data_IF_832937153675
#
_entry.id   IF_832937153675
#
_cell.length_a   1.000
_cell.length_b   1.000
_cell.length_c   1.000
_cell.angle_alpha   90.00
_cell.angle_beta   90.00
_cell.angle_gamma   90.00
#
_symmetry.space_group_name_H-M   'P 1'
#
loop_
_entity.id
_entity.type
_entity.pdbx_description
1 polymer ?
#
# COMPACT_ATOMS: atom_id res chain seq x y z
N UNK A 1 -14.47 24.42 -23.33
CA UNK A 1 -13.83 23.70 -22.25
C UNK A 1 -12.63 23.06 -22.08
N UNK A 2 -11.79 23.50 -20.86
CA UNK A 2 -10.20 23.42 -20.86
C UNK A 2 -10.13 22.06 -20.63
N UNK A 3 -9.42 21.33 -21.26
CA UNK A 3 -8.86 19.82 -20.54
C UNK A 3 -8.37 20.11 -19.51
N UNK A 4 -8.66 19.31 -18.52
CA UNK A 4 -7.84 19.42 -16.73
C UNK A 4 -6.67 18.34 -17.12
N UNK A 5 -5.67 19.06 -16.55
CA UNK A 5 -4.37 18.17 -17.35
C UNK A 5 -4.21 17.56 -15.06
N UNK A 6 -3.96 16.50 -15.57
CA UNK A 6 -3.41 15.93 -13.53
C UNK A 6 -2.25 16.45 -13.18
N UNK A 7 -1.09 17.23 -14.31
CA UNK A 7 -0.06 17.61 -13.54
C UNK A 7 -0.62 18.88 -12.93
N UNK A 8 -1.50 19.71 -12.91
CA UNK A 8 -2.21 21.43 -12.45
C UNK A 8 -2.88 20.98 -11.42
N UNK A 9 -3.38 19.64 -11.24
CA UNK A 9 -3.98 19.30 -9.69
C UNK A 9 -3.30 19.17 -8.80
N UNK A 10 -3.45 19.98 -7.45
CA UNK A 10 -2.36 19.82 -6.60
C UNK A 10 -2.98 18.53 -5.33
N UNK A 11 -2.20 17.06 -6.05
CA UNK A 11 -2.94 16.05 -4.82
C UNK A 11 -2.41 16.15 -3.47
N UNK A 12 -1.14 16.94 -3.23
CA UNK A 12 -0.91 16.87 -2.41
C UNK A 12 -1.64 17.63 -1.47
N UNK A 13 -2.36 18.47 -1.44
CA UNK A 13 -3.44 19.54 -1.00
C UNK A 13 -4.79 18.73 -0.26
N UNK A 14 -5.20 17.70 -1.04
CA UNK A 14 -6.42 16.55 -1.24
C UNK A 14 -6.18 16.07 0.08
N UNK A 15 -7.38 15.30 0.64
CA UNK A 15 -6.92 14.34 1.88
C UNK A 15 -6.58 12.89 0.89
N UNK A 16 -6.98 13.09 -0.30
CA UNK A 16 -5.66 12.18 -1.44
C UNK A 16 -4.27 11.29 -0.70
N UNK A 17 -3.89 12.54 -0.63
CA UNK A 17 -2.33 12.46 -0.39
C UNK A 17 -2.23 11.90 1.40
N UNK A 18 -3.23 12.34 1.94
CA UNK A 18 -3.29 11.26 3.01
C UNK A 18 -3.20 9.64 3.18
N UNK A 19 -4.29 9.84 2.17
CA UNK A 19 -4.84 7.68 2.24
C UNK A 19 -3.45 7.24 1.44
N UNK A 20 -2.80 8.43 0.14
CA UNK A 20 -1.76 7.68 -0.72
C UNK A 20 -1.02 7.61 0.57
N UNK A 21 -0.65 8.15 1.38
CA UNK A 21 0.58 7.87 2.24
C UNK A 21 0.79 6.72 3.30
N UNK A 22 -0.98 6.76 3.91
CA UNK A 22 -1.12 5.67 4.16
C UNK A 22 -1.18 4.19 3.99
N UNK A 23 -1.46 4.00 2.56
CA UNK A 23 -1.55 2.76 1.65
C UNK A 23 -0.10 2.61 0.99
N UNK A 24 0.55 3.86 0.50
CA UNK A 24 2.30 3.70 0.44
C UNK A 24 3.14 3.03 1.24
N UNK A 25 4.02 1.85 0.49
CA UNK A 25 4.74 1.27 0.99
C UNK A 25 4.81 -0.50 0.65
N UNK A 26 5.97 -1.04 0.54
CA UNK A 26 5.68 -2.06 -0.24
C UNK A 26 5.04 -2.80 0.41
N UNK A 27 4.59 -3.21 1.54
CA UNK A 27 3.40 -4.15 1.86
C UNK A 27 2.17 -3.90 1.99
N UNK A 28 1.50 -2.45 2.15
CA UNK A 28 0.26 -2.39 2.39
C UNK A 28 -0.37 -2.84 1.65
N UNK A 29 0.05 -2.40 0.25
CA UNK A 29 -0.97 -2.69 -1.11
C UNK A 29 -1.58 -4.42 -0.66
N UNK A 30 -0.16 -5.06 -0.96
CA UNK A 30 -0.25 -6.66 -1.40
C UNK A 30 -1.09 -7.51 0.18
N UNK A 31 -0.73 -6.48 1.26
CA UNK A 31 -1.60 -7.12 2.69
C UNK A 31 -3.31 -6.57 2.10
N UNK A 32 -3.10 -6.02 1.74
CA UNK A 32 -5.00 -5.06 1.83
C UNK A 32 -5.38 -6.59 0.70
N UNK A 33 -5.02 -6.63 -0.42
CA UNK A 33 -5.37 -7.18 -1.26
C UNK A 33 -5.33 -8.94 -1.13
N UNK A 34 -4.42 -9.62 -0.02
CA UNK A 34 -4.32 -10.68 0.35
C UNK A 34 -5.94 -11.30 1.46
N UNK A 35 -6.55 -9.65 1.83
CA UNK A 35 -7.04 -9.46 3.09
C UNK A 35 -8.63 -9.63 2.15
N UNK A 36 -8.66 -8.97 1.11
CA UNK A 36 -9.65 -8.60 -0.10
C UNK A 36 -9.96 -10.05 -0.21
N UNK A 37 -8.76 -10.40 -1.06
CA UNK A 37 -9.37 -12.16 -1.74
C UNK A 37 -9.11 -13.31 -0.85
N UNK A 38 -9.21 -13.71 0.46
CA UNK A 38 -8.67 -14.70 1.02
C UNK A 38 -9.55 -14.41 2.47
N UNK A 39 -9.71 -13.33 2.97
CA UNK A 39 -10.64 -12.57 4.27
C UNK A 39 -9.37 -12.85 5.21
N UNK A 40 -9.92 -12.91 6.38
CA UNK A 40 -8.96 -12.84 7.96
C UNK A 40 -7.66 -13.54 7.76
N UNK A 41 -6.78 -13.48 7.56
CA UNK A 41 -5.26 -14.33 6.96
C UNK A 41 -4.60 -14.21 8.46
N UNK A 42 -4.31 -15.24 8.92
CA UNK A 42 -3.02 -15.10 10.05
C UNK A 42 -1.90 -14.63 9.78
N UNK A 43 -0.76 -14.02 10.60
CA UNK A 43 0.60 -13.52 10.42
C UNK A 43 1.05 -14.15 9.63
N UNK A 44 1.45 -15.48 9.76
CA UNK A 44 2.35 -16.59 9.92
C UNK A 44 2.09 -17.19 8.46
N UNK A 45 0.87 -17.08 7.83
CA UNK A 45 0.51 -17.53 6.81
C UNK A 45 0.81 -16.45 5.36
N UNK A 46 0.72 -14.57 5.82
CA UNK A 46 0.90 -14.06 5.40
C UNK A 46 2.46 -13.69 5.00
N UNK A 47 3.33 -14.03 5.97
CA UNK A 47 4.78 -14.23 5.95
C UNK A 47 5.08 -15.26 4.98
N UNK A 48 4.67 -16.66 4.42
CA UNK A 48 4.64 -17.55 3.98
C UNK A 48 4.69 -16.92 2.37
N UNK A 49 3.70 -16.70 2.37
CA UNK A 49 3.36 -15.51 0.82
C UNK A 49 4.03 -14.97 0.46
N UNK A 50 4.45 -14.16 1.42
CA UNK A 50 6.01 -13.29 1.52
C UNK A 50 7.32 -13.82 0.96
N UNK A 51 7.04 -15.21 1.11
CA UNK A 51 8.84 -15.64 0.89
C UNK A 51 9.29 -15.06 -0.64
N UNK A 52 8.42 -14.73 -1.63
CA UNK A 52 8.66 -14.19 -2.43
C UNK A 52 9.22 -12.36 -2.41
N UNK A 53 8.72 -12.14 -1.33
CA UNK A 53 8.51 -10.75 -1.32
C UNK A 53 9.40 -10.95 0.49
N UNK A 54 10.44 -9.98 0.61
CA UNK A 54 10.89 -10.27 1.89
C UNK A 54 10.76 -9.27 2.70
N UNK A 55 10.03 -9.18 3.59
CA UNK A 55 9.31 -8.87 4.96
C UNK A 55 10.11 -8.95 6.26
N UNK A 56 11.31 -8.67 5.77
CA UNK A 56 12.24 -8.58 6.63
C UNK A 56 12.32 -7.19 7.40
N UNK A 57 11.55 -7.53 8.45
CA UNK A 57 11.80 -6.40 9.76
C UNK A 57 13.11 -5.79 9.63
N UNK A 58 13.57 -4.34 8.52
CA UNK A 58 14.85 -3.87 8.78
C UNK A 58 14.39 -2.85 9.81
N UNK A 59 14.94 -3.71 11.09
CA UNK A 59 15.32 -3.57 12.46
C UNK A 59 16.21 -2.69 12.16
N UNK A 60 16.48 -1.46 12.73
CA UNK A 60 17.19 0.18 12.43
C UNK A 60 18.25 -1.10 13.71
N UNK A 61 19.46 -0.85 13.03
CA UNK A 61 20.67 -1.03 14.14
C UNK A 61 20.91 0.75 14.49
#
# INVERSE_FOLDING_TARGET
MRERCIADECLSTTGFSYTLSLINGKYKMTILYTLMEFGVVRFNEIKNISAEFPIRHSAPL
#
